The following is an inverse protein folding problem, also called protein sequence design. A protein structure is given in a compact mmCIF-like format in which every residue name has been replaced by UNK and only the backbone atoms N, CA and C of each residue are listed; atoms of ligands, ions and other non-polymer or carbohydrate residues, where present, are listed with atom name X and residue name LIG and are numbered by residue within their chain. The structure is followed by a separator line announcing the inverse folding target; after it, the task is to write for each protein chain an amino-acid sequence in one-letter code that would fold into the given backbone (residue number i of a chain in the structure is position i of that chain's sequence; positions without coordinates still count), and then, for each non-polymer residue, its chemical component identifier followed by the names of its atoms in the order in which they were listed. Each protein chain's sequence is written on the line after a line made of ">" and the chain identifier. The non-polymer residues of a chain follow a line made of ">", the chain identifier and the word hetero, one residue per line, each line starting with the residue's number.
data_IF_177180997310
#
_entry.id   IF_177180997310
#
_cell.length_a   1.000
_cell.length_b   1.000
_cell.length_c   1.000
_cell.angle_alpha   90.00
_cell.angle_beta   90.00
_cell.angle_gamma   90.00
#
_symmetry.space_group_name_H-M   'P 1'
#
loop_
_entity.id
_entity.type
_entity.pdbx_description
1 polymer ?
#
# COMPACT_ATOMS: atom_id res chain seq x y z
N UNK A 1 7.85 3.82 -4.02
CA UNK A 1 7.15 3.44 -3.12
C UNK A 1 6.62 2.06 -3.28
N UNK A 2 6.33 0.89 -2.44
CA UNK A 2 6.00 -0.07 -2.45
C UNK A 2 4.13 -0.06 -2.71
N UNK A 3 3.92 -1.29 -3.10
CA UNK A 3 1.83 -1.29 -3.69
C UNK A 3 1.03 -0.90 -2.70
N UNK A 4 1.58 -1.10 -1.27
CA UNK A 4 0.97 -0.61 0.06
C UNK A 4 0.86 0.93 0.18
N UNK A 5 2.42 1.61 -0.21
CA UNK A 5 1.91 2.81 -0.08
C UNK A 5 1.33 3.83 -1.26
N UNK A 6 1.42 2.98 -2.43
CA UNK A 6 0.95 3.13 -3.64
C UNK A 6 -0.49 3.39 -3.49
N UNK A 7 -1.54 2.26 -2.84
CA UNK A 7 -2.55 1.81 -2.85
C UNK A 7 -3.18 3.25 -2.24
N UNK A 8 -2.77 3.80 -0.87
CA UNK A 8 -3.19 4.50 0.07
C UNK A 8 -2.55 6.31 -0.40
N UNK A 9 -1.70 6.20 -1.22
CA UNK A 9 -1.38 7.39 -1.51
C UNK A 9 -0.38 7.93 -0.94
N UNK A 10 0.32 7.62 0.20
CA UNK A 10 1.08 7.62 1.47
C UNK A 10 2.92 7.46 0.57
N UNK A 11 2.96 8.84 -0.10
CA UNK A 11 4.10 8.87 -0.91
C UNK A 11 3.86 10.64 -1.71
N UNK A 12 4.91 11.04 -1.63
CA UNK A 12 5.17 12.83 -2.34
C UNK A 12 4.70 13.05 -3.80
N UNK A 13 4.03 12.90 -4.61
CA UNK A 13 3.94 13.70 -6.33
C UNK A 13 5.07 13.99 -6.39
N UNK A 14 6.22 13.41 -7.31
CA UNK A 14 7.36 14.37 -7.52
C UNK A 14 8.71 14.26 -6.54
N UNK A 15 8.20 13.66 -5.15
CA UNK A 15 9.30 13.43 -4.79
C UNK A 15 9.50 11.43 -4.78
N UNK A 16 9.24 10.79 -3.86
CA UNK A 16 9.69 8.89 -3.61
C UNK A 16 9.05 8.57 -4.79
N UNK A 17 8.13 9.07 -5.31
CA UNK A 17 7.34 8.48 -6.58
C UNK A 17 7.94 8.44 -8.14
N UNK A 18 8.41 9.68 -7.84
CA UNK A 18 9.60 9.60 -9.42
C UNK A 18 10.33 8.51 -9.76
N UNK A 19 10.50 8.15 -10.58
CA UNK A 19 11.57 7.48 -11.43
C UNK A 19 11.83 7.17 -13.01
N UNK A 20 12.27 5.66 -13.47
CA UNK A 20 12.31 5.60 -14.76
C UNK A 20 11.30 3.92 -14.46
N UNK A 21 11.30 3.36 -13.91
CA UNK A 21 10.78 2.36 -12.97
C UNK A 21 10.72 1.73 -11.68
N UNK A 22 9.25 1.42 -11.46
CA UNK A 22 8.81 1.01 -9.89
C UNK A 22 8.68 0.02 -9.36
N UNK A 23 10.23 -0.95 -9.56
CA UNK A 23 10.66 -2.00 -9.63
C UNK A 23 10.01 -3.18 -8.05
N UNK A 24 9.22 -2.35 -6.75
CA UNK A 24 8.45 -3.31 -5.86
C UNK A 24 7.01 -2.37 -6.03
N UNK A 25 6.68 -1.52 -6.83
CA UNK A 25 5.12 -0.98 -6.83
C UNK A 25 4.03 -1.89 -6.70
N UNK A 26 4.28 -3.17 -7.39
CA UNK A 26 3.55 -4.14 -6.85
C UNK A 26 4.01 -5.21 -5.70
N UNK A 27 4.43 -5.19 -4.89
CA UNK A 27 4.62 -6.06 -3.82
C UNK A 27 3.88 -4.83 -2.79
N UNK A 28 3.27 -5.90 -1.59
CA UNK A 28 3.00 -5.27 -0.67
C UNK A 28 4.01 -4.85 0.51
N UNK A 29 3.59 -4.30 1.71
CA UNK A 29 4.78 -4.18 2.51
C UNK A 29 5.23 -5.38 3.26
N UNK A 30 3.77 -6.07 3.84
CA UNK A 30 4.44 -7.57 4.45
C UNK A 30 5.11 -8.47 3.42
N UNK A 31 4.83 -8.36 2.24
CA UNK A 31 5.94 -8.82 1.46
C UNK A 31 7.27 -8.05 1.45
N UNK A 32 7.21 -6.89 0.90
CA UNK A 32 8.64 -6.51 0.78
C UNK A 32 9.45 -7.41 2.45
N UNK A 33 9.08 -6.70 3.63
CA UNK A 33 9.86 -7.26 4.79
C UNK A 33 10.12 -9.15 4.62
N UNK A 34 8.69 -10.16 4.04
CA UNK A 34 9.06 -11.22 3.94
C UNK A 34 10.27 -11.78 3.01
N UNK A 35 10.26 -10.83 1.45
CA UNK A 35 11.48 -10.98 0.62
C UNK A 35 12.61 -10.68 1.43
N UNK A 36 12.90 -9.76 2.00
CA UNK A 36 13.91 -9.65 3.31
C UNK A 36 14.52 -10.53 3.62
N UNK A 37 13.42 -10.86 4.94
CA UNK A 37 13.84 -12.43 5.16
C UNK A 37 14.35 -13.54 4.83
N UNK A 38 13.36 -13.86 3.73
CA UNK A 38 14.28 -14.72 2.73
C UNK A 38 15.42 -14.58 1.93
N UNK A 39 15.80 -13.37 1.95
CA UNK A 39 16.77 -12.98 1.10
C UNK A 39 18.07 -13.30 1.48
N UNK A 40 18.04 -12.87 3.33
CA UNK A 40 18.79 -13.34 4.46
C UNK A 40 19.40 -14.39 5.03
N UNK A 41 18.42 -15.42 4.58
CA UNK A 41 18.76 -16.69 5.33
C UNK A 41 19.86 -16.87 5.06
N UNK A 42 20.01 -17.28 3.98
CA UNK A 42 21.80 -18.15 3.42
C UNK A 42 22.74 -16.95 3.52
N UNK A 43 22.76 -15.60 3.35
CA UNK A 43 23.72 -14.68 3.45
C UNK A 43 22.96 -13.29 4.01
N UNK A 44 23.48 -13.08 5.13
CA UNK A 44 22.95 -11.26 5.98
C UNK A 44 23.17 -10.14 4.17
N UNK A 45 22.67 -10.07 3.60
CA UNK A 45 22.69 -9.31 2.37
C UNK A 45 21.57 -7.42 2.81
N UNK A 46 20.67 -7.81 2.88
CA UNK A 46 20.19 -6.84 4.08
C UNK A 46 20.37 -6.33 5.40
N UNK A 47 21.08 -5.16 5.79
CA UNK A 47 21.25 -5.20 7.54
C UNK A 47 20.12 -5.56 8.44
N UNK A 48 20.03 -6.57 9.20
CA UNK A 48 18.83 -6.40 10.33
C UNK A 48 18.12 -5.53 10.70
N UNK A 49 19.17 -4.18 11.07
CA UNK A 49 18.78 -3.11 11.72
C UNK A 49 17.49 -2.75 10.87
N UNK A 50 17.45 -2.85 9.38
CA UNK A 50 16.56 -1.95 8.89
C UNK A 50 15.13 -3.01 8.57
N UNK A 51 15.60 -4.52 9.11
CA UNK A 51 14.00 -5.40 8.91
C UNK A 51 13.16 -4.86 10.41
N UNK A 52 13.92 -4.81 11.20
CA UNK A 52 13.37 -4.73 12.87
C UNK A 52 12.95 -3.01 13.25
N UNK A 53 13.29 -2.16 12.30
CA UNK A 53 13.72 -0.78 12.38
C UNK A 53 11.62 -0.61 12.37
N UNK A 54 10.85 -0.32 12.99
CA UNK A 54 9.63 0.12 13.13
C UNK A 54 9.60 1.52 11.75
N UNK A 55 8.72 0.89 10.57
CA UNK A 55 7.88 1.52 9.45
C UNK A 55 8.27 2.70 10.03
N UNK A 56 8.45 4.08 9.61
CA UNK A 56 8.36 5.68 9.56
C UNK A 56 8.98 6.24 8.91
N UNK A 57 8.32 6.92 8.20
CA UNK A 57 7.81 7.94 7.23
C UNK A 57 8.82 9.45 7.95
N UNK A 58 10.14 9.41 7.50
CA UNK A 58 10.99 10.54 8.34
C UNK A 58 10.96 11.90 7.58
N UNK A 59 9.79 11.93 7.44
CA UNK A 59 9.62 13.81 6.71
C UNK A 59 9.22 14.35 8.04
N UNK A 60 8.94 13.94 9.31
CA UNK A 60 8.93 15.44 10.44
C UNK A 60 10.14 14.39 11.17
N UNK A 61 10.36 15.22 12.64
CA UNK A 61 11.06 14.92 14.11
C UNK A 61 9.95 13.92 14.40
N UNK A 62 9.97 12.81 14.89
CA UNK A 62 9.08 12.47 15.47
C UNK A 62 7.71 11.99 14.82
N UNK A 63 7.36 12.19 13.47
CA UNK A 63 6.46 11.22 12.99
C UNK A 63 6.46 9.63 13.01
N UNK A 64 5.29 9.24 13.55
CA UNK A 64 5.35 7.56 12.86
C UNK A 64 3.89 7.47 11.79
N UNK A 65 4.60 6.35 11.28
CA UNK A 65 3.71 5.94 10.28
C UNK A 65 2.29 6.15 10.78
N UNK A 66 2.22 5.01 11.77
CA UNK A 66 0.77 4.50 12.73
C UNK A 66 -0.20 5.79 13.07
N UNK A 67 0.71 7.09 12.79
CA UNK A 67 -0.59 8.40 13.25
C UNK A 67 -1.26 8.23 11.98
N UNK A 68 -0.84 8.10 10.74
CA UNK A 68 -1.46 8.38 9.80
C UNK A 68 -2.44 7.02 9.04
N UNK A 69 -1.71 5.67 9.26
CA UNK A 69 -2.18 4.68 8.85
C UNK A 69 -2.14 3.62 9.85
N UNK A 70 -3.28 2.64 9.90
CA UNK A 70 -3.33 1.11 10.64
C UNK A 70 -1.55 0.44 9.95
N UNK A 71 -1.53 -0.55 11.53
CA UNK A 71 0.09 -1.43 10.80
C UNK A 71 -0.69 -2.04 9.49
N UNK A 72 0.71 -1.94 8.60
CA UNK A 72 0.58 -2.39 7.47
C UNK A 72 0.22 -4.35 7.72
N UNK A 73 0.19 -5.25 8.42
CA UNK A 73 -0.30 -6.66 8.20
C UNK A 73 -1.92 -6.26 8.18
N UNK A 74 -2.73 -4.83 9.47
CA UNK A 74 -4.07 -4.47 8.31
C UNK A 74 -4.26 -3.82 7.61
N UNK A 75 -3.72 -3.15 6.48
CA UNK A 75 -3.61 -2.32 6.10
C UNK A 75 -3.88 -3.47 4.61
N UNK A 76 -2.64 -3.95 4.31
CA UNK A 76 -2.15 -5.17 3.48
C UNK A 76 -3.13 -6.04 3.12
N UNK A 77 -4.26 -6.72 4.50
CA UNK A 77 -5.00 -7.62 4.63
C UNK A 77 -6.37 -6.70 4.20
N UNK A 78 -7.00 -5.62 4.44
CA UNK A 78 -7.99 -4.79 3.63
C UNK A 78 -8.12 -4.44 2.26
N UNK A 79 -6.66 -3.79 1.77
CA UNK A 79 -6.15 -3.83 0.43
C UNK A 79 -6.58 -4.93 -0.82
N UNK A 80 -5.78 -6.10 0.44
CA UNK A 80 -6.09 -7.34 -0.78
C UNK A 80 -7.64 -7.49 -1.03
N UNK A 81 -8.29 -7.33 -0.33
CA UNK A 81 -9.80 -7.75 0.31
C UNK A 81 -10.55 -7.15 -0.84
N UNK A 82 -9.93 -5.99 -0.87
CA UNK A 82 -10.62 -4.29 -2.05
C UNK A 82 -10.01 -4.73 -3.29
N UNK A 83 -8.86 -5.05 -3.21
CA UNK A 83 -8.12 -4.68 -5.13
C UNK A 83 -8.56 -6.21 -5.76
N UNK A 84 -8.19 -7.25 -4.67
CA UNK A 84 -7.70 -8.63 -5.49
C UNK A 84 -9.08 -9.45 -5.48
N UNK A 85 -9.53 -9.30 -4.02
CA UNK A 85 -10.92 -9.91 -3.84
C UNK A 85 -12.48 -9.26 -3.93
N UNK A 86 -12.42 -8.23 -4.81
CA UNK A 86 -13.33 -7.10 -4.46
C UNK A 86 -14.75 -7.28 -3.70
N UNK A 87 -14.10 -7.32 -2.20
CA UNK A 87 -14.88 -7.64 -1.14
C UNK A 87 -15.17 -5.74 -1.10
N UNK A 88 -16.84 -5.94 -0.40
CA UNK A 88 -18.03 -5.12 -0.06
C UNK A 88 -17.08 -4.92 1.06
N UNK A 89 -17.24 -3.00 1.29
CA UNK A 89 -17.10 -2.71 3.04
C UNK A 89 -17.39 -3.37 3.85
N UNK A 90 -18.64 -4.25 4.07
CA UNK A 90 -19.63 -5.16 5.06
C UNK A 90 -18.59 -6.37 4.94
N UNK A 91 -18.22 -7.06 3.77
CA UNK A 91 -17.56 -8.42 4.04
C UNK A 91 -15.99 -8.28 4.96
N UNK A 92 -15.49 -7.05 4.60
CA UNK A 92 -14.30 -6.56 5.40
C UNK A 92 -14.51 -6.31 7.08
N UNK A 93 -15.64 -5.41 6.88
CA UNK A 93 -16.06 -5.39 8.49
C UNK A 93 -15.98 -7.41 9.04
N UNK A 94 -17.30 -7.98 8.71
CA UNK A 94 -17.43 -9.13 8.65
C UNK A 94 -16.82 -10.04 8.98
N UNK A 95 -15.44 -9.60 8.22
CA UNK A 95 -13.97 -10.30 8.55
C UNK A 95 -13.12 -10.10 9.66
N UNK A 96 -13.65 -9.27 10.25
CA UNK A 96 -13.04 -8.47 11.49
C UNK A 96 -12.15 -7.24 11.95
N UNK A 97 -12.57 -6.93 10.58
CA UNK A 97 -11.62 -5.24 10.62
C UNK A 97 -12.51 -4.36 11.39
N UNK A 98 -12.22 -3.82 11.50
CA UNK A 98 -12.74 -2.38 12.46
C UNK A 98 -13.61 -1.58 11.23
N UNK A 99 -15.05 -0.63 11.43
CA UNK A 99 -15.22 -0.10 10.42
C UNK A 99 -14.89 1.19 10.27
N UNK A 100 -14.36 1.62 11.22
CA UNK A 100 -13.41 2.93 11.30
C UNK A 100 -12.50 2.63 10.15
N UNK A 101 -11.20 1.26 10.38
CA UNK A 101 -10.04 1.49 9.70
C UNK A 101 -10.43 1.12 8.32
N UNK A 102 -11.39 0.23 7.95
CA UNK A 102 -12.22 -0.09 6.70
C UNK A 102 -12.18 1.01 5.86
N UNK A 103 -13.24 2.61 6.35
CA UNK A 103 -13.98 3.55 5.62
C UNK A 103 -12.46 4.50 5.47
N UNK A 104 -11.50 4.37 6.54
CA UNK A 104 -10.35 4.92 6.60
C UNK A 104 -9.67 4.60 5.47
N UNK A 105 -9.22 3.55 5.27
CA UNK A 105 -8.44 2.93 4.07
C UNK A 105 -8.73 3.10 2.68
N UNK A 106 -10.48 2.67 2.25
CA UNK A 106 -11.03 3.03 0.92
C UNK A 106 -10.93 4.69 1.17
N UNK A 107 -11.21 5.20 1.78
CA UNK A 107 -11.06 6.95 1.12
C UNK A 107 -9.60 7.39 0.71
N UNK A 108 -8.81 6.84 1.91
CA UNK A 108 -7.27 6.61 1.11
C UNK A 108 -6.98 6.19 -0.09
N UNK A 109 -7.62 4.97 -0.34
CA UNK A 109 -7.56 4.35 -2.07
C UNK A 109 -7.91 4.98 -2.78
N UNK A 110 -9.18 5.45 -2.63
CA UNK A 110 -10.02 6.88 -3.70
C UNK A 110 -9.21 7.35 -4.05
N UNK A 111 -9.36 8.29 -2.47
CA UNK A 111 -8.10 9.74 -3.30
C UNK A 111 -6.82 9.97 -4.01
N UNK A 112 -5.57 8.73 -4.03
CA UNK A 112 -4.81 8.21 -4.15
C UNK A 112 -4.65 7.95 -5.67
N UNK A 113 -5.69 7.93 -6.17
CA UNK A 113 -6.23 7.58 -7.81
C UNK A 113 -4.87 8.60 -8.68
N UNK A 114 -5.35 10.49 -8.71
CA UNK A 114 -4.66 11.05 -9.35
C UNK A 114 -2.95 10.93 -9.10
N UNK A 115 -2.06 10.07 -7.87
CA UNK A 115 -1.14 9.95 -7.98
C UNK A 115 -0.63 8.78 -8.49
N UNK A 116 -1.14 7.61 -8.29
CA UNK A 116 -1.06 6.68 -9.01
C UNK A 116 -0.89 6.36 -10.82
N UNK A 117 -1.73 7.18 -11.29
CA UNK A 117 -2.40 7.77 -13.02
C UNK A 117 -0.84 8.27 -13.33
N UNK A 118 0.10 8.91 -12.40
CA UNK A 118 1.28 9.43 -12.58
C UNK A 118 2.73 8.25 -12.15
N UNK A 119 2.22 7.59 -11.69
CA UNK A 119 3.47 6.45 -11.52
C UNK A 119 4.26 5.65 -12.64
N UNK A 120 5.56 6.00 -12.58
CA UNK A 120 6.79 5.20 -13.51
C UNK A 120 6.18 3.40 -13.91
N UNK A 121 6.39 2.98 -15.29
CA UNK A 121 6.26 1.45 -15.27
C UNK A 121 6.10 0.64 -14.05
N UNK A 122 5.56 -0.38 -13.57
CA UNK A 122 5.37 -1.12 -12.90
C UNK A 122 6.00 -2.31 -13.20
N UNK A 123 6.69 -3.43 -12.24
CA UNK A 123 6.66 -4.71 -12.67
C UNK A 123 5.35 -5.17 -11.65
N UNK A 124 4.32 -6.24 -12.83
CA UNK A 124 2.97 -7.11 -12.28
C UNK A 124 4.09 -7.98 -11.40
N UNK A 125 3.75 -8.54 -10.05
CA UNK A 125 3.58 -9.34 -9.36
C UNK A 125 2.68 -10.47 -8.79
N UNK A 126 1.41 -9.71 -8.75
CA UNK A 126 -0.12 -10.22 -8.25
C UNK A 126 -0.77 -9.88 -9.46
N UNK A 127 -1.68 -10.51 -9.36
CA UNK A 127 -3.04 -10.31 -10.25
C UNK A 127 -3.25 -8.88 -10.90
N UNK A 128 -3.49 -8.25 -9.90
CA UNK A 128 -4.09 -6.76 -9.96
C UNK A 128 -2.96 -5.95 -9.52
N UNK A 129 -2.16 -5.78 -10.50
CA UNK A 129 -1.18 -4.22 -10.53
C UNK A 129 -2.44 -2.68 -10.64
N UNK A 130 -1.87 -2.25 -9.89
CA UNK A 130 -1.94 -1.08 -10.51
C UNK A 130 -1.66 -0.34 -11.55
N UNK A 131 -2.98 0.45 -12.55
CA UNK A 131 -2.29 0.88 -14.12
C UNK A 131 -3.39 -0.11 -14.93
N UNK A 132 -2.58 -1.43 -15.19
CA UNK A 132 -3.12 -2.28 -16.05
C UNK A 132 -4.35 -3.12 -15.85
N UNK A 133 -3.51 -3.76 -13.95
CA UNK A 133 -4.96 -4.16 -13.22
C UNK A 133 -6.30 -3.53 -12.72
N UNK A 134 -5.47 -2.53 -12.48
CA UNK A 134 -6.65 -0.90 -11.69
C UNK A 134 -7.02 -0.24 -12.33
N UNK A 135 -8.24 0.30 -12.44
CA UNK A 135 -8.59 1.59 -13.61
C UNK A 135 -9.80 1.79 -13.29
N UNK A 136 -9.55 3.11 -11.83
CA UNK A 136 -10.69 3.74 -11.74
C UNK A 136 -10.86 5.33 -12.25
N UNK A 137 -11.72 5.89 -12.18
CA UNK A 137 -11.76 7.27 -12.65
C UNK A 137 -11.32 8.21 -11.53
N UNK A 138 -10.30 9.11 -11.74
CA UNK A 138 -9.59 10.13 -10.82
C UNK A 138 -10.69 11.31 -10.20
N UNK A 139 -11.54 11.70 -11.11
CA UNK A 139 -12.41 13.04 -10.47
C UNK A 139 -14.08 11.52 -10.03
N UNK A 140 -14.22 11.34 -8.98
CA UNK A 140 -15.06 10.32 -8.55
C UNK A 140 -15.56 10.29 -7.14
N UNK A 141 -17.20 10.70 -7.25
CA UNK A 141 -17.77 11.02 -5.51
C UNK A 141 -17.51 9.35 -5.85
N UNK A 142 -16.34 8.40 -5.02
CA UNK A 142 -16.82 7.12 -4.78
C UNK A 142 -17.39 7.22 -3.56
N UNK A 143 -18.78 6.94 -3.33
CA UNK A 143 -19.73 7.13 -2.03
C UNK A 143 -19.35 5.46 -2.06
N UNK A 144 -19.10 4.86 -1.49
CA UNK A 144 -19.65 3.50 -0.63
C UNK A 144 -21.01 3.49 0.15
N UNK A 145 -21.96 3.54 -0.41
CA UNK A 145 -23.65 3.90 -0.11
C UNK A 145 -23.86 2.33 0.42
N UNK A 146 -24.15 2.76 1.53
CA UNK A 146 -24.72 1.65 2.70
C UNK A 146 -24.83 0.15 2.67
#
# INVERSE_FOLDING_TARGET
>A
GNKSEMAVGYCTLYGDMNGGLAVIADVPKTRVFSLCRWLNREKIVIPPQIITKPPSAELRPGQKDTDSLPPYEILDDILERIINRHQAEREIIQAGHSAATVNKVIKLLAKAEFKRRQAPPILKVTDRAFGTGWRMPIASRWVINH
#
